data_IF_015518079922
#
_entry.id   IF_015518079922
#
_cell.length_a   1.000
_cell.length_b   1.000
_cell.length_c   1.000
_cell.angle_alpha   90.00
_cell.angle_beta   90.00
_cell.angle_gamma   90.00
#
_symmetry.space_group_name_H-M   'P 1'
#
loop_
_entity.id
_entity.type
_entity.pdbx_description
1 polymer ?
#
# COMPACT_ATOMS: atom_id res chain seq x y z
N UNK A 1 24.69 -39.62 1.19
CA UNK A 1 24.20 -38.55 1.18
C UNK A 1 25.49 -37.65 2.18
N UNK A 2 26.57 -36.34 1.62
CA UNK A 2 27.13 -35.78 2.11
C UNK A 2 26.85 -34.96 3.39
N UNK A 3 28.02 -34.82 4.04
CA UNK A 3 27.42 -33.73 5.52
C UNK A 3 27.41 -32.30 4.79
N UNK A 4 27.69 -31.95 3.95
CA UNK A 4 27.38 -30.41 3.11
C UNK A 4 25.77 -30.67 2.74
N UNK A 5 25.49 -31.88 2.28
CA UNK A 5 24.17 -32.00 1.54
C UNK A 5 23.15 -31.69 2.42
N UNK A 6 23.43 -32.50 3.84
CA UNK A 6 22.58 -32.05 5.13
C UNK A 6 22.43 -30.96 5.56
N UNK A 7 23.32 -30.04 5.92
CA UNK A 7 23.69 -28.73 6.28
C UNK A 7 22.92 -27.55 4.92
N UNK A 8 23.14 -27.55 3.55
CA UNK A 8 22.22 -27.13 3.03
C UNK A 8 20.67 -27.55 2.91
N UNK A 9 20.62 -28.61 3.00
CA UNK A 9 19.01 -29.04 3.02
C UNK A 9 17.74 -27.91 4.06
N UNK A 10 18.97 -28.09 5.11
CA UNK A 10 18.21 -27.54 6.54
C UNK A 10 18.41 -25.94 6.48
N UNK A 11 19.69 -25.68 6.28
CA UNK A 11 19.39 -23.89 5.81
C UNK A 11 18.70 -23.57 5.05
N UNK A 12 18.15 -24.56 4.02
CA UNK A 12 17.08 -23.94 2.67
C UNK A 12 15.80 -24.32 3.58
N UNK A 13 15.56 -25.01 4.46
CA UNK A 13 14.26 -25.56 4.93
C UNK A 13 13.97 -23.89 6.08
N UNK A 14 15.27 -23.92 6.73
CA UNK A 14 15.20 -22.92 7.70
C UNK A 14 14.70 -21.34 6.81
N UNK A 15 15.22 -21.22 5.62
CA UNK A 15 15.09 -19.93 4.99
C UNK A 15 14.06 -19.98 4.61
N UNK A 16 13.05 -20.86 3.97
CA UNK A 16 11.85 -21.75 2.94
C UNK A 16 10.57 -20.84 4.39
N UNK A 17 10.91 -20.82 5.41
CA UNK A 17 9.78 -20.65 6.69
C UNK A 17 9.75 -19.03 6.80
N UNK A 18 10.53 -17.72 6.82
CA UNK A 18 9.99 -16.67 7.19
C UNK A 18 9.88 -16.08 5.56
N UNK A 19 10.13 -17.16 4.29
CA UNK A 19 9.54 -16.66 2.71
C UNK A 19 8.60 -16.67 2.57
N UNK A 20 7.91 -18.40 3.17
CA UNK A 20 6.49 -18.67 3.05
C UNK A 20 5.62 -17.63 4.17
N UNK A 21 6.05 -17.26 4.96
CA UNK A 21 5.51 -16.64 6.33
C UNK A 21 4.97 -15.00 5.70
N UNK A 22 6.38 -14.80 5.51
CA UNK A 22 5.77 -12.91 4.18
C UNK A 22 5.38 -13.58 3.05
N UNK A 23 5.04 -14.53 2.31
CA UNK A 23 4.14 -14.52 0.86
C UNK A 23 2.95 -14.79 1.51
N UNK A 24 2.88 -15.62 2.37
CA UNK A 24 1.45 -15.92 3.12
C UNK A 24 0.55 -14.63 3.61
N UNK A 25 1.49 -13.75 4.53
CA UNK A 25 0.89 -12.76 4.84
C UNK A 25 0.31 -11.30 3.43
N UNK A 26 1.76 -11.53 2.53
CA UNK A 26 1.04 -10.47 1.50
C UNK A 26 0.03 -10.85 0.30
N UNK A 27 -0.13 -12.48 0.33
CA UNK A 27 -1.53 -12.53 -0.10
C UNK A 27 -2.57 -12.69 0.51
N UNK A 28 -2.57 -12.61 1.82
CA UNK A 28 -3.21 -12.38 2.66
C UNK A 28 -4.65 -10.81 2.96
N UNK A 29 -3.07 -10.32 2.64
CA UNK A 29 -3.59 -8.66 2.85
C UNK A 29 -4.31 -8.26 1.67
N UNK A 30 -3.94 -8.56 0.44
CA UNK A 30 -4.36 -8.81 -0.88
C UNK A 30 -6.12 -8.54 -0.89
N UNK A 31 -6.86 -9.42 0.15
CA UNK A 31 -8.33 -9.36 0.07
C UNK A 31 -8.35 -9.05 1.10
N UNK A 32 -8.06 -8.25 1.80
CA UNK A 32 -8.20 -7.55 3.30
C UNK A 32 -9.02 -6.05 2.54
N UNK A 33 -9.74 -5.63 3.44
CA UNK A 33 -10.25 -4.40 2.86
C UNK A 33 -9.08 -3.20 3.47
N UNK A 34 -8.64 -2.84 2.81
CA UNK A 34 -7.48 -1.64 2.97
C UNK A 34 -6.04 -2.54 3.42
N UNK A 35 -5.18 -1.75 3.37
CA UNK A 35 -3.65 -1.73 3.34
C UNK A 35 -3.30 -1.89 4.67
N UNK A 36 -2.39 -2.48 4.98
CA UNK A 36 -1.43 -2.51 6.11
C UNK A 36 -0.26 -1.77 6.15
N UNK A 37 0.40 -2.23 7.04
CA UNK A 37 1.58 -0.75 7.22
C UNK A 37 3.02 -1.40 6.30
N UNK A 38 3.06 -2.65 5.96
CA UNK A 38 4.02 -3.19 4.95
C UNK A 38 3.00 -3.61 2.65
N UNK A 39 2.16 -3.91 3.54
CA UNK A 39 1.35 -4.66 1.83
C UNK A 39 0.09 -3.85 1.74
N UNK A 40 -0.04 -3.61 0.31
CA UNK A 40 -1.23 -3.18 -0.20
C UNK A 40 -2.52 -4.21 0.05
N UNK A 41 -3.19 -3.66 -0.03
CA UNK A 41 -4.56 -4.21 0.38
C UNK A 41 -5.35 -4.40 -1.38
N UNK A 42 -6.79 -4.96 -0.41
CA UNK A 42 -7.61 -5.28 -1.65
C UNK A 42 -8.33 -3.91 -1.64
N UNK A 43 -9.69 -3.94 -2.17
CA UNK A 43 -10.29 -2.62 -2.24
C UNK A 43 -10.88 -2.24 -0.68
N UNK A 44 -10.89 -0.56 -0.66
CA UNK A 44 -11.93 0.01 0.28
C UNK A 44 -13.20 -0.43 0.23
N UNK A 45 -13.68 -0.83 1.02
CA UNK A 45 -15.35 -1.42 1.31
C UNK A 45 -16.11 -1.12 2.42
N UNK A 46 -15.23 -0.56 3.72
CA UNK A 46 -15.96 -0.21 4.66
C UNK A 46 -15.74 1.42 4.66
N UNK A 47 -17.04 2.29 5.67
CA UNK A 47 -16.83 3.46 5.46
C UNK A 47 -17.67 3.97 4.78
N UNK A 48 -18.23 5.38 5.34
CA UNK A 48 -19.40 6.25 4.57
C UNK A 48 -19.01 6.75 3.45
N UNK A 49 -19.32 6.95 2.38
CA UNK A 49 -19.12 7.39 1.06
C UNK A 49 -19.60 8.58 1.15
N UNK A 50 -18.37 9.95 1.23
CA UNK A 50 -18.89 11.13 1.42
C UNK A 50 -18.88 11.35 -0.67
N UNK A 51 -20.50 11.80 -0.50
CA UNK A 51 -20.78 12.34 -2.38
C UNK A 51 -21.06 13.58 -1.54
N UNK A 52 -20.83 14.31 -0.84
CA UNK A 52 -21.08 16.06 -1.15
C UNK A 52 -19.56 16.46 -1.88
N UNK A 53 -19.44 18.06 -1.15
CA UNK A 53 -18.78 19.00 -2.17
C UNK A 53 -17.31 18.62 -1.49
N UNK A 54 -16.63 18.69 -2.14
CA UNK A 54 -15.23 18.69 -1.47
C UNK A 54 -14.51 18.73 0.02
N UNK A 55 -14.27 18.77 0.79
CA UNK A 55 -14.02 18.67 2.77
C UNK A 55 -13.18 19.42 2.88
N UNK A 56 -13.40 20.76 3.77
CA UNK A 56 -12.48 20.94 3.86
C UNK A 56 -10.98 20.49 4.34
N UNK A 57 -9.86 20.46 3.83
CA UNK A 57 -8.63 19.69 3.60
C UNK A 57 -8.45 19.71 5.09
N UNK A 58 -8.25 20.76 5.98
CA UNK A 58 -7.20 21.11 7.16
C UNK A 58 -7.35 20.42 7.84
N UNK A 59 -8.36 19.52 7.80
CA UNK A 59 -8.01 17.93 9.31
C UNK A 59 -7.13 16.83 8.93
N UNK A 60 -6.49 17.36 7.94
CA UNK A 60 -5.92 16.03 7.12
C UNK A 60 -4.10 16.49 7.65
N UNK A 61 -4.16 17.74 8.37
CA UNK A 61 -2.76 18.77 8.33
C UNK A 61 -2.39 18.02 9.56
N UNK A 62 -2.49 17.30 10.48
CA UNK A 62 -2.48 16.15 11.78
C UNK A 62 -2.40 14.52 11.51
N UNK A 63 -2.56 14.48 10.13
CA UNK A 63 -2.53 13.32 10.00
C UNK A 63 -1.89 12.57 9.25
N UNK A 64 -0.58 12.12 9.25
CA UNK A 64 0.82 11.56 8.48
C UNK A 64 0.38 10.81 7.45
N UNK A 65 -0.44 10.08 7.36
CA UNK A 65 -0.82 8.57 6.56
C UNK A 65 -2.07 8.51 6.39
N UNK A 66 -3.15 8.09 4.66
CA UNK A 66 -4.11 7.75 4.62
C UNK A 66 -4.31 6.59 3.66
N UNK A 67 -5.10 5.94 3.53
CA UNK A 67 -5.58 4.75 2.79
C UNK A 67 -5.77 5.97 1.23
N UNK A 68 -4.74 5.07 0.43
CA UNK A 68 -5.04 5.23 -1.07
C UNK A 68 -5.27 4.27 -1.77
N UNK A 69 -6.59 3.94 -2.52
CA UNK A 69 -6.80 3.32 -3.68
C UNK A 69 -7.10 3.87 -5.07
N UNK A 70 -6.62 3.54 -5.79
CA UNK A 70 -6.86 3.60 -7.74
C UNK A 70 -8.04 3.00 -7.90
N UNK A 71 -8.86 3.16 -8.99
CA UNK A 71 -9.94 2.84 -9.65
C UNK A 71 -9.55 1.29 -10.43
N UNK A 72 -8.71 1.40 -11.37
CA UNK A 72 -7.74 0.95 -12.16
C UNK A 72 -6.11 0.44 -11.73
N UNK A 73 -5.64 -0.94 -11.07
CA UNK A 73 -6.04 -1.88 -10.15
C UNK A 73 -6.89 -1.24 -9.39
N UNK A 74 -7.63 -1.85 -8.80
CA UNK A 74 -8.59 -1.71 -7.06
C UNK A 74 -7.58 -2.15 -6.35
N UNK A 75 -6.61 -1.35 -5.86
CA UNK A 75 -5.26 -1.85 -4.93
C UNK A 75 -5.46 -0.42 -3.75
N UNK A 76 -5.39 -0.67 -2.90
CA UNK A 76 -5.23 -0.18 -1.32
C UNK A 76 -3.55 0.09 -1.47
N UNK A 77 -3.69 1.43 -0.56
CA UNK A 77 -2.04 1.53 -0.07
C UNK A 77 -2.16 2.57 0.60
N UNK A 78 -1.53 2.13 1.81
CA UNK A 78 -1.15 3.63 3.00
C UNK A 78 0.30 4.63 2.24
N UNK A 79 -0.37 5.76 2.49
CA UNK A 79 0.48 6.65 1.50
C UNK A 79 0.36 7.64 2.57
N UNK A 80 1.59 8.71 2.94
CA UNK A 80 2.03 9.71 3.40
C UNK A 80 1.10 11.09 2.68
N UNK A 81 0.56 11.69 3.45
CA UNK A 81 0.10 13.14 2.89
C UNK A 81 0.19 14.31 3.43
N UNK A 82 -0.28 15.33 2.90
CA UNK A 82 -0.13 16.76 3.65
C UNK A 82 -1.07 17.57 2.54
N UNK A 83 -1.88 18.34 3.67
CA UNK A 83 -2.65 19.50 2.81
C UNK A 83 -1.77 20.89 2.41
N UNK A 84 -2.14 21.22 1.52
CA UNK A 84 -1.65 22.84 0.97
C UNK A 84 -2.39 23.42 0.73
N UNK A 85 -2.79 24.86 1.05
CA UNK A 85 -3.76 25.60 -0.01
C UNK A 85 -5.25 25.35 0.04
N UNK A 86 -5.27 24.48 1.19
CA UNK A 86 -6.75 23.96 0.91
C UNK A 86 -7.26 22.65 -0.06
N UNK A 87 -5.85 21.93 -0.24
CA UNK A 87 -5.78 20.76 -0.83
C UNK A 87 -5.16 19.77 -0.39
N UNK A 88 -5.30 18.17 -0.99
CA UNK A 88 -4.60 17.18 -0.28
C UNK A 88 -3.62 17.12 -1.56
N UNK A 89 -2.41 16.46 -0.52
CA UNK A 89 -1.32 16.43 -1.86
C UNK A 89 -0.64 15.10 -1.14
N UNK A 90 -0.45 14.28 -1.70
CA UNK A 90 0.36 12.77 -1.72
C UNK A 90 1.15 12.27 -1.75
N UNK A 91 2.45 11.78 -1.27
CA UNK A 91 3.51 11.57 -1.77
C UNK A 91 3.90 10.11 -2.56
N UNK A 92 4.14 10.24 -3.28
CA UNK A 92 4.74 9.03 -4.63
C UNK A 92 6.30 8.27 -3.65
N UNK A 93 6.82 9.47 -3.62
CA UNK A 93 8.25 8.61 -3.20
C UNK A 93 8.73 7.96 -4.27
N UNK A 94 8.63 7.72 -5.45
CA UNK A 94 8.63 6.91 -6.71
C UNK A 94 10.34 7.26 -7.39
N UNK A 95 10.45 8.41 -7.64
CA UNK A 95 11.48 9.08 -7.89
C UNK A 95 12.54 9.03 -7.33
N UNK A 96 12.56 8.62 -6.02
CA UNK A 96 13.80 8.84 -5.18
C UNK A 96 14.89 8.11 -5.41
N UNK A 97 14.37 6.46 -5.55
CA UNK A 97 15.69 5.31 -6.54
C UNK A 97 14.95 4.32 -7.03
N UNK A 98 16.17 3.42 -7.46
CA UNK A 98 16.13 2.62 -8.90
C UNK A 98 14.95 1.61 -8.22
N UNK A 99 15.17 1.29 -6.69
CA UNK A 99 14.54 0.18 -5.88
C UNK A 99 12.52 0.98 -6.13
N UNK A 100 12.73 2.07 -5.47
CA UNK A 100 11.31 2.49 -5.29
C UNK A 100 10.61 2.38 -6.76
N UNK A 101 11.43 2.40 -8.17
CA UNK A 101 10.81 2.66 -9.55
C UNK A 101 10.15 1.35 -10.00
N UNK A 102 10.96 0.82 -9.42
CA UNK A 102 10.68 -1.01 -10.20
C UNK A 102 9.65 -1.67 -9.33
N UNK A 103 9.24 -1.19 -7.76
CA UNK A 103 8.69 -1.52 -7.12
C UNK A 103 7.17 -0.61 -6.95
N UNK A 104 7.25 0.28 -6.98
CA UNK A 104 6.34 1.26 -6.98
C UNK A 104 5.37 1.51 -8.28
N UNK A 105 4.45 0.74 -8.54
CA UNK A 105 3.96 0.95 -10.13
C UNK A 105 2.67 2.00 -10.06
N UNK A 106 2.19 2.41 -9.09
CA UNK A 106 1.06 3.01 -9.04
C UNK A 106 1.18 4.48 -9.30
N UNK A 107 2.44 5.33 -9.72
CA UNK A 107 2.36 6.49 -9.72
C UNK A 107 1.86 6.14 -11.05
N UNK A 108 2.51 5.30 -11.76
CA UNK A 108 2.40 5.43 -13.74
C UNK A 108 0.56 5.10 -13.93
N UNK A 109 0.02 3.98 -13.00
CA UNK A 109 -1.14 3.86 -12.82
C UNK A 109 -2.12 4.86 -12.63
N UNK A 110 -1.67 6.06 -11.73
CA UNK A 110 -2.83 7.08 -11.16
C UNK A 110 -2.28 8.11 -12.42
N UNK A 111 -1.64 8.34 -13.04
CA UNK A 111 -0.93 9.21 -14.22
C UNK A 111 -2.09 8.76 -15.57
N UNK A 112 -2.43 7.75 -15.63
CA UNK A 112 -3.34 6.93 -16.62
C UNK A 112 -4.96 7.01 -16.08
N UNK A 113 -5.11 6.87 -15.25
CA UNK A 113 -6.03 7.27 -14.37
C UNK A 113 -5.95 7.83 -12.90
N UNK A 114 -6.65 8.91 -12.34
CA UNK A 114 -6.04 9.35 -11.56
C UNK A 114 -7.06 9.54 -10.39
N UNK A 115 -8.15 9.11 -10.61
CA UNK A 115 -9.73 8.59 -9.74
C UNK A 115 -9.28 7.46 -8.48
N UNK A 116 -9.30 8.30 -7.94
CA UNK A 116 -9.16 7.27 -6.19
C UNK A 116 -10.42 7.56 -5.23
N UNK A 117 -10.53 6.18 -4.57
CA UNK A 117 -10.75 6.57 -3.20
C UNK A 117 -9.84 6.70 -1.89
N UNK A 118 -9.90 7.17 -1.10
CA UNK A 118 -9.39 7.85 0.31
C UNK A 118 -10.42 7.27 1.01
N UNK A 119 -9.39 6.54 2.34
CA UNK A 119 -9.83 6.62 3.61
C UNK A 119 -9.33 7.05 4.49
N UNK A 120 -9.39 8.05 5.95
CA UNK A 120 -8.99 8.69 6.34
C UNK A 120 -9.28 8.51 7.62
N UNK A 121 -8.37 7.97 8.72
CA UNK A 121 -9.10 7.36 10.18
C UNK A 121 -9.61 6.31 9.90
N UNK A 122 -10.25 5.47 9.21
CA UNK A 122 -11.50 4.50 9.39
C UNK A 122 -12.69 5.32 8.87
N UNK A 123 -12.43 6.45 7.71
CA UNK A 123 -13.57 7.13 7.46
C UNK A 123 -13.62 7.69 6.20
#
# INVERSE_FOLDING_TARGET
MSMVTRVLIVVGCLLSIPVAAVTTAAVKQRFADGPNRLFSGGPLVAGELHAGPEPDWSFVRDIPTIELQLLDPPRSRRIWTTEHDGRLYVWSGYMGTAVGRLWKRWPVQAERDGRAVLRIEGK
#
